data_IF_023378431658
#
_entry.id   IF_023378431658
#
_cell.length_a   1.000
_cell.length_b   1.000
_cell.length_c   1.000
_cell.angle_alpha   90.00
_cell.angle_beta   90.00
_cell.angle_gamma   90.00
#
_symmetry.space_group_name_H-M   'P 1'
#
loop_
_entity.id
_entity.type
_entity.pdbx_description
1 polymer ?
#
# COMPACT_ATOMS: atom_id res chain seq x y z
N UNK A 1 23.74 -49.71 40.01
CA UNK A 1 23.08 -48.71 39.74
C UNK A 1 23.86 -47.64 39.19
N UNK A 2 24.59 -47.30 38.44
CA UNK A 2 25.66 -45.95 38.26
C UNK A 2 26.01 -45.71 36.82
N UNK A 3 25.85 -47.07 35.55
CA UNK A 3 26.00 -46.57 34.46
C UNK A 3 24.44 -46.31 33.74
N UNK A 4 23.27 -46.47 33.89
CA UNK A 4 22.11 -46.51 33.80
C UNK A 4 21.20 -44.78 33.47
N UNK A 5 22.00 -44.12 34.20
CA UNK A 5 21.55 -42.54 34.51
C UNK A 5 22.31 -41.41 33.27
N UNK A 6 23.57 -41.99 32.80
CA UNK A 6 24.44 -41.03 32.48
C UNK A 6 24.03 -41.36 30.76
N UNK A 7 23.22 -42.28 30.31
CA UNK A 7 23.24 -42.12 29.12
C UNK A 7 21.27 -41.31 28.89
N UNK A 8 20.88 -40.89 29.77
CA UNK A 8 19.43 -40.42 29.19
C UNK A 8 19.57 -39.03 29.64
N UNK A 9 20.39 -38.58 30.13
CA UNK A 9 20.43 -36.67 30.40
C UNK A 9 21.68 -36.77 29.05
N UNK A 10 21.98 -37.36 28.14
CA UNK A 10 22.39 -37.05 26.73
C UNK A 10 21.65 -37.09 25.78
N UNK A 11 20.72 -37.61 25.95
CA UNK A 11 19.62 -37.75 24.64
C UNK A 11 18.80 -36.95 24.83
N UNK A 12 18.35 -36.33 26.53
CA UNK A 12 17.35 -35.51 26.68
C UNK A 12 17.86 -34.14 26.36
N UNK A 13 19.35 -33.59 26.74
CA UNK A 13 19.78 -32.71 25.72
C UNK A 13 20.24 -32.57 24.78
N UNK A 14 20.21 -33.63 23.41
CA UNK A 14 20.36 -33.98 22.20
C UNK A 14 18.76 -33.64 21.70
N UNK A 15 17.70 -34.08 22.15
CA UNK A 15 16.76 -33.98 21.46
C UNK A 15 15.88 -32.60 22.00
N UNK A 16 16.29 -31.81 22.86
CA UNK A 16 15.75 -30.12 23.06
C UNK A 16 16.57 -29.20 22.33
N UNK A 17 18.16 -30.17 21.80
CA UNK A 17 18.74 -29.30 21.11
C UNK A 17 18.59 -29.12 19.73
N UNK A 18 18.43 -30.25 19.32
CA UNK A 18 17.37 -30.60 18.10
C UNK A 18 16.10 -30.06 17.52
N UNK A 19 15.22 -29.99 18.66
CA UNK A 19 13.70 -29.32 18.58
C UNK A 19 14.17 -27.84 18.42
N UNK A 20 14.82 -27.05 19.24
CA UNK A 20 15.22 -25.86 19.24
C UNK A 20 15.94 -25.41 17.85
N UNK A 21 16.63 -26.59 16.92
CA UNK A 21 17.76 -26.16 15.69
C UNK A 21 16.37 -25.76 14.77
N UNK A 22 15.11 -27.33 14.26
CA UNK A 22 14.09 -27.30 13.81
C UNK A 22 13.25 -25.94 13.92
N UNK A 23 13.22 -25.85 15.04
CA UNK A 23 12.39 -24.59 15.05
C UNK A 23 12.77 -23.22 14.98
N UNK A 24 14.37 -23.09 15.67
CA UNK A 24 14.84 -21.60 14.94
C UNK A 24 15.05 -21.92 12.63
N UNK A 25 15.37 -22.85 12.34
CA UNK A 25 15.69 -22.56 10.97
C UNK A 25 14.26 -22.85 9.91
N UNK A 26 13.42 -23.04 10.75
CA UNK A 26 11.46 -22.80 10.10
C UNK A 26 11.41 -21.75 10.80
N UNK A 27 11.60 -20.90 11.53
CA UNK A 27 10.82 -19.61 12.34
C UNK A 27 12.23 -18.44 11.51
N UNK A 28 13.09 -18.88 11.32
CA UNK A 28 14.03 -17.84 9.91
C UNK A 28 13.86 -17.80 8.55
N UNK A 29 13.17 -19.55 8.28
CA UNK A 29 13.15 -19.35 6.90
C UNK A 29 11.40 -18.78 6.84
N UNK A 30 10.72 -18.77 7.71
CA UNK A 30 9.40 -18.12 7.87
C UNK A 30 9.34 -16.48 7.86
N UNK A 31 10.60 -16.16 8.72
CA UNK A 31 10.70 -14.52 9.04
C UNK A 31 11.61 -14.00 7.38
N UNK A 32 12.57 -14.94 6.95
CA UNK A 32 12.53 -14.15 5.79
C UNK A 32 11.76 -14.39 4.27
N UNK A 33 10.59 -15.51 4.34
CA UNK A 33 9.87 -15.24 3.57
C UNK A 33 8.44 -14.29 3.90
N UNK A 34 8.30 -14.26 5.22
CA UNK A 34 7.28 -12.73 5.22
C UNK A 34 8.12 -12.01 5.15
N UNK A 35 9.39 -11.76 5.39
CA UNK A 35 10.20 -10.11 5.26
C UNK A 35 9.76 -9.81 3.88
N UNK A 36 10.38 -11.16 2.98
CA UNK A 36 10.08 -11.11 1.02
C UNK A 36 8.15 -10.58 0.94
N UNK A 37 7.69 -10.76 1.48
CA UNK A 37 6.28 -10.66 1.07
C UNK A 37 5.82 -9.37 1.69
N UNK A 38 5.98 -8.96 2.86
CA UNK A 38 6.06 -7.11 2.51
C UNK A 38 6.78 -6.31 1.92
N UNK A 39 7.73 -6.95 0.99
CA UNK A 39 8.62 -6.14 -0.02
C UNK A 39 7.75 -5.97 -1.05
N UNK A 40 6.98 -7.30 -1.38
CA UNK A 40 6.66 -7.15 -2.96
C UNK A 40 4.63 -7.35 -2.72
N UNK A 41 4.00 -6.42 -3.23
CA UNK A 41 2.54 -6.39 -3.10
C UNK A 41 1.93 -5.72 -4.65
N UNK A 42 0.98 -6.46 -4.99
CA UNK A 42 0.76 -5.31 -6.43
C UNK A 42 0.48 -4.02 -5.89
N UNK A 43 1.21 -3.29 -6.81
CA UNK A 43 1.03 -1.81 -6.92
C UNK A 43 -0.59 -1.03 -6.91
N UNK A 44 -1.11 -0.31 -6.40
CA UNK A 44 -2.23 -0.01 -6.24
C UNK A 44 -2.21 1.53 -7.01
N UNK A 45 -2.50 1.63 -7.76
CA UNK A 45 -3.48 3.19 -7.97
C UNK A 45 -4.78 3.92 -7.56
N UNK A 46 -4.55 4.97 -6.65
CA UNK A 46 -5.00 5.38 -5.46
C UNK A 46 -5.46 7.25 -6.12
N UNK A 47 -6.72 7.74 -6.00
CA UNK A 47 -7.73 8.67 -6.31
C UNK A 47 -8.10 10.02 -5.25
N UNK A 48 -7.53 10.57 -5.08
CA UNK A 48 -8.67 11.58 -4.39
C UNK A 48 -9.65 12.48 -4.80
N UNK A 49 -10.63 12.23 -4.77
CA UNK A 49 -11.78 13.03 -5.33
C UNK A 49 -12.42 13.66 -4.48
N UNK A 50 -12.55 14.76 -5.41
CA UNK A 50 -12.60 16.65 -4.11
C UNK A 50 -14.37 16.11 -4.52
N UNK A 51 -15.16 16.21 -3.61
CA UNK A 51 -16.54 15.62 -3.36
C UNK A 51 -17.42 17.24 -3.81
N UNK A 52 -16.57 17.93 -3.53
CA UNK A 52 -17.17 19.60 -3.97
C UNK A 52 -17.37 19.22 -5.48
N UNK A 53 -17.02 18.92 -6.58
CA UNK A 53 -17.31 18.71 -7.88
C UNK A 53 -17.76 17.58 -8.29
N UNK A 54 -18.64 16.76 -7.36
CA UNK A 54 -20.02 15.95 -7.76
C UNK A 54 -20.94 16.63 -8.16
N UNK A 55 -21.91 15.90 -8.88
CA UNK A 55 -22.91 16.40 -9.35
C UNK A 55 -24.01 16.60 -8.23
N UNK A 56 -24.14 15.64 -7.27
CA UNK A 56 -24.96 16.06 -6.33
C UNK A 56 -24.39 16.72 -5.16
N UNK A 57 -23.78 17.38 -5.18
CA UNK A 57 -23.47 19.00 -4.68
C UNK A 57 -23.54 20.09 -5.13
N UNK A 58 -23.73 20.01 -6.24
CA UNK A 58 -23.90 20.76 -7.64
C UNK A 58 -24.48 22.25 -7.16
N UNK A 59 -24.37 23.72 -7.47
CA UNK A 59 -25.17 24.84 -6.85
C UNK A 59 -25.26 25.58 -7.91
N UNK A 60 -26.44 25.94 -8.38
CA UNK A 60 -26.64 27.04 -9.08
C UNK A 60 -25.78 28.67 -9.47
N UNK A 61 -25.52 28.91 -7.49
CA UNK A 61 -24.56 30.27 -7.33
C UNK A 61 -23.63 29.93 -6.35
N UNK A 62 -22.45 29.99 -6.48
CA UNK A 62 -21.70 29.91 -5.14
C UNK A 62 -20.27 30.92 -5.04
N UNK A 63 -20.17 31.48 -4.23
CA UNK A 63 -19.24 32.69 -3.56
C UNK A 63 -17.66 32.01 -4.04
N UNK A 64 -16.77 32.73 -3.74
CA UNK A 64 -15.32 32.92 -3.73
C UNK A 64 -14.27 31.93 -3.92
N UNK A 65 -14.90 30.85 -3.87
CA UNK A 65 -13.95 28.92 -4.03
C UNK A 65 -15.01 28.69 -4.88
N UNK A 66 -14.40 28.73 -6.16
CA UNK A 66 -14.56 28.65 -7.77
C UNK A 66 -14.15 27.27 -8.05
N UNK A 67 -15.02 26.15 -7.01
CA UNK A 67 -15.27 24.69 -7.71
C UNK A 67 -16.38 25.07 -8.99
N UNK A 68 -17.00 23.65 -9.67
CA UNK A 68 -17.83 23.80 -10.80
C UNK A 68 -19.06 24.57 -10.14
N UNK A 69 -19.36 25.12 -10.83
CA UNK A 69 -21.15 25.51 -10.36
C UNK A 69 -22.34 24.61 -10.53
N UNK A 70 -22.20 23.41 -11.14
CA UNK A 70 -23.10 22.58 -11.02
C UNK A 70 -23.08 21.20 -10.68
N UNK A 71 -21.83 20.97 -10.47
CA UNK A 71 -21.01 19.56 -10.28
C UNK A 71 -21.19 18.90 -11.64
N UNK A 72 -20.23 18.21 -12.64
CA UNK A 72 -20.10 17.91 -13.86
C UNK A 72 -19.93 16.47 -13.69
N UNK A 73 -19.88 15.48 -12.80
CA UNK A 73 -18.91 14.36 -12.74
C UNK A 73 -19.59 13.41 -11.08
N UNK A 74 -19.64 12.32 -11.31
CA UNK A 74 -20.59 11.35 -10.38
C UNK A 74 -18.88 10.61 -9.54
N UNK A 75 -18.85 10.79 -8.23
CA UNK A 75 -18.19 10.03 -7.57
C UNK A 75 -17.96 8.61 -8.34
N UNK A 76 -18.85 7.84 -8.38
CA UNK A 76 -19.06 6.28 -8.94
C UNK A 76 -18.30 6.14 -10.48
N UNK A 77 -18.67 7.17 -10.71
CA UNK A 77 -17.49 7.72 -12.46
C UNK A 77 -16.23 7.34 -12.72
N UNK A 78 -15.56 6.98 -11.32
CA UNK A 78 -14.70 6.88 -11.53
C UNK A 78 -13.85 4.97 -12.18
N UNK A 79 -13.12 4.92 -13.13
CA UNK A 79 -12.72 4.45 -13.85
C UNK A 79 -12.05 2.34 -12.79
N UNK A 80 -12.33 1.93 -13.23
CA UNK A 80 -11.94 0.45 -13.15
C UNK A 80 -10.16 0.60 -12.52
N UNK A 81 -9.59 1.31 -13.11
CA UNK A 81 -8.05 0.82 -12.83
C UNK A 81 -7.86 1.78 -11.16
N UNK A 82 -8.82 2.62 -11.13
CA UNK A 82 -8.64 2.95 -9.86
C UNK A 82 -8.82 1.95 -8.59
N UNK A 83 -7.74 1.61 -7.95
CA UNK A 83 -7.98 0.44 -6.63
C UNK A 83 -8.61 0.97 -5.47
N UNK A 84 -7.92 2.09 -4.86
CA UNK A 84 -8.81 3.25 -4.14
C UNK A 84 -8.65 4.30 -4.32
N UNK A 85 -10.04 4.79 -4.13
CA UNK A 85 -10.55 6.64 -4.15
C UNK A 85 -11.11 6.70 -2.91
N UNK A 86 -10.01 7.79 -2.52
CA UNK A 86 -10.74 8.54 -1.81
C UNK A 86 -11.07 9.41 -1.93
N UNK A 87 -12.53 9.30 -0.82
CA UNK A 87 -13.30 10.36 -0.61
C UNK A 87 -12.83 11.75 0.08
N UNK A 88 -12.67 12.90 -0.59
CA UNK A 88 -12.27 13.95 -0.05
C UNK A 88 -13.42 15.40 0.10
N UNK A 89 -13.47 15.47 1.09
CA UNK A 89 -14.35 15.95 1.34
C UNK A 89 -14.32 17.29 1.97
N UNK A 90 -14.78 18.51 1.30
CA UNK A 90 -14.33 19.95 2.52
C UNK A 90 -15.82 20.82 1.77
N UNK A 91 -16.43 21.44 2.45
CA UNK A 91 -17.56 22.33 2.37
C UNK A 91 -19.06 21.94 1.52
N UNK A 92 -18.98 20.91 1.12
CA UNK A 92 -20.59 20.53 0.71
C UNK A 92 -21.87 20.31 1.31
N UNK A 93 -21.82 20.79 2.74
CA UNK A 93 -22.91 20.81 3.89
C UNK A 93 -23.36 22.63 4.14
N UNK A 94 -22.23 22.87 3.90
CA UNK A 94 -22.08 24.59 4.39
C UNK A 94 -23.49 25.12 4.24
N UNK A 95 -24.30 24.82 3.31
CA UNK A 95 -25.98 25.44 3.51
C UNK A 95 -26.73 24.55 3.43
N UNK A 96 -26.67 23.12 3.83
CA UNK A 96 -27.53 22.02 4.05
C UNK A 96 -27.58 21.92 5.62
N UNK A 97 -26.65 22.34 6.45
CA UNK A 97 -26.40 21.57 7.88
C UNK A 97 -25.96 20.26 7.53
N UNK A 98 -25.15 20.00 8.79
CA UNK A 98 -24.31 18.60 8.77
C UNK A 98 -24.92 17.44 8.09
N UNK A 99 -23.90 16.98 7.48
CA UNK A 99 -24.81 15.65 6.09
C UNK A 99 -26.26 16.26 5.58
N UNK A 100 -26.80 17.13 5.53
CA UNK A 100 -27.66 17.59 4.55
C UNK A 100 -27.46 17.63 3.20
N UNK A 101 -26.37 17.46 3.00
CA UNK A 101 -26.09 17.74 1.32
C UNK A 101 -26.43 16.37 0.77
N UNK A 102 -27.43 16.66 -0.59
CA UNK A 102 -27.91 15.55 -1.63
C UNK A 102 -26.69 14.22 -1.99
N UNK A 103 -25.15 14.88 -2.27
CA UNK A 103 -24.24 13.86 -1.57
C UNK A 103 -24.21 12.50 -0.87
N UNK A 104 -24.48 13.02 0.15
CA UNK A 104 -24.69 11.78 0.98
C UNK A 104 -25.69 10.96 1.15
N UNK A 105 -27.20 11.06 0.35
CA UNK A 105 -27.94 10.40 0.56
C UNK A 105 -27.70 9.21 -0.56
N UNK A 106 -26.59 10.18 -1.96
CA UNK A 106 -26.31 8.88 -2.79
C UNK A 106 -25.21 8.87 -2.79
N UNK A 107 -23.98 8.91 -1.53
CA UNK A 107 -22.68 8.09 -1.67
C UNK A 107 -23.15 6.60 -1.32
N UNK A 108 -24.47 5.98 -0.92
CA UNK A 108 -24.23 4.59 -0.67
C UNK A 108 -24.41 3.82 -1.86
N UNK A 109 -24.85 4.36 -2.68
CA UNK A 109 -25.73 3.59 -4.44
C UNK A 109 -23.84 3.91 -4.91
N UNK A 110 -22.94 5.25 -4.90
CA UNK A 110 -21.96 5.39 -5.49
C UNK A 110 -20.55 4.20 -4.32
N UNK A 111 -21.15 4.21 -3.32
CA UNK A 111 -19.85 3.08 -2.74
C UNK A 111 -20.18 1.54 -3.32
N UNK A 112 -21.30 1.25 -2.99
CA UNK A 112 -21.70 -0.32 -4.26
C UNK A 112 -21.14 -0.30 -5.42
N UNK A 113 -21.57 1.18 -6.20
CA UNK A 113 -21.37 0.91 -7.56
C UNK A 113 -19.65 0.54 -8.11
N UNK A 114 -18.72 1.41 -7.27
CA UNK A 114 -17.38 1.18 -7.03
C UNK A 114 -17.08 -0.23 -6.35
N UNK A 115 -17.72 -0.47 -5.45
CA UNK A 115 -17.20 -1.90 -4.69
C UNK A 115 -17.56 -3.12 -6.33
N UNK A 116 -18.42 -3.08 -6.80
CA UNK A 116 -18.42 -3.73 -8.19
C UNK A 116 -17.49 -3.49 -9.38
N UNK A 117 -16.80 -2.43 -9.24
CA UNK A 117 -15.37 -2.31 -9.91
C UNK A 117 -14.44 -2.93 -9.35
N UNK A 118 -14.31 -3.29 -8.08
CA UNK A 118 -13.37 -3.45 -7.70
C UNK A 118 -12.64 -2.78 -6.66
N UNK A 119 -13.17 -0.89 -6.53
CA UNK A 119 -12.19 -0.10 -6.14
C UNK A 119 -12.88 -0.20 -4.80
N UNK A 120 -12.07 0.30 -3.88
CA UNK A 120 -12.40 0.64 -2.78
C UNK A 120 -12.54 2.06 -1.75
N UNK A 121 -13.09 2.48 -1.26
CA UNK A 121 -13.45 3.64 -0.64
C UNK A 121 -12.79 4.14 0.87
N UNK A 122 -12.20 4.93 0.66
CA UNK A 122 -11.59 5.41 1.74
C UNK A 122 -11.86 7.05 2.19
N UNK A 123 -12.24 7.09 3.24
CA UNK A 123 -12.75 8.53 4.16
C UNK A 123 -11.26 9.56 4.29
N UNK A 124 -11.33 10.33 3.57
CA UNK A 124 -9.94 11.27 4.42
C UNK A 124 -10.40 12.68 5.39
N UNK A 125 -9.42 12.24 6.43
CA UNK A 125 -9.83 13.38 7.27
C UNK A 125 -8.53 14.01 7.69
N UNK A 126 -8.47 15.81 8.05
CA UNK A 126 -7.82 16.77 8.40
C UNK A 126 -7.15 16.10 9.66
N UNK A 127 -5.80 16.22 10.00
CA UNK A 127 -5.37 15.82 11.03
C UNK A 127 -6.08 16.34 12.22
N UNK A 128 -6.23 17.68 12.11
CA UNK A 128 -6.97 18.58 13.32
C UNK A 128 -7.77 17.89 14.35
N UNK A 129 -9.01 16.90 13.72
CA UNK A 129 -9.67 15.98 14.27
C UNK A 129 -8.87 14.61 15.32
N UNK A 130 -7.89 14.54 14.84
CA UNK A 130 -7.11 13.80 15.61
C UNK A 130 -6.50 14.42 17.08
N UNK A 131 -5.83 15.70 16.73
CA UNK A 131 -5.61 16.26 17.71
C UNK A 131 -6.61 17.09 18.29
N UNK A 132 -8.23 16.96 18.32
CA UNK A 132 -9.61 17.43 19.32
C UNK A 132 -9.13 18.87 18.96
N UNK A 133 -8.42 19.18 17.70
CA UNK A 133 -8.32 21.00 17.93
C UNK A 133 -9.40 21.14 16.48
N UNK A 134 -9.80 20.37 16.19
CA UNK A 134 -11.61 20.67 14.86
C UNK A 134 -12.21 20.36 15.58
N UNK A 135 -13.75 20.85 15.25
CA UNK A 135 -14.93 20.21 15.43
C UNK A 135 -15.22 18.84 15.21
N UNK A 136 -15.48 17.69 16.44
CA UNK A 136 -15.26 16.45 15.76
C UNK A 136 -17.01 16.38 15.42
N UNK A 137 -17.53 15.93 14.40
CA UNK A 137 -18.88 15.39 14.08
C UNK A 137 -19.77 15.55 15.14
N UNK A 138 -21.24 15.62 15.14
CA UNK A 138 -22.38 15.77 15.73
C UNK A 138 -22.78 14.71 15.48
N UNK A 139 -23.92 13.62 16.24
CA UNK A 139 -24.40 12.64 15.68
C UNK A 139 -25.86 12.84 14.78
N UNK A 140 -26.16 12.05 13.98
CA UNK A 140 -27.11 12.64 13.07
C UNK A 140 -27.30 13.09 12.06
N UNK A 141 -28.11 13.64 11.41
CA UNK A 141 -28.06 15.17 10.20
C UNK A 141 -28.21 16.51 11.46
N UNK A 142 -28.16 17.50 10.94
CA UNK A 142 -28.18 18.34 11.17
C UNK A 142 -29.19 19.52 10.09
N UNK A 143 -30.05 20.39 10.08
CA UNK A 143 -30.28 21.36 9.46
C UNK A 143 -29.79 22.65 9.26
N UNK A 144 -29.45 23.67 8.40
CA UNK A 144 -29.32 24.53 8.22
C UNK A 144 -29.21 25.42 9.03
N UNK A 145 -28.50 26.25 9.85
CA UNK A 145 -28.48 27.01 11.23
C UNK A 145 -28.75 26.37 12.50
N UNK A 146 -28.52 25.13 12.48
CA UNK A 146 -28.29 24.30 14.16
C UNK A 146 -26.90 23.78 13.73
N UNK A 147 -26.82 24.30 15.54
CA UNK A 147 -25.35 23.50 15.85
C UNK A 147 -25.21 22.19 16.43
N UNK A 148 -23.99 21.45 16.32
CA UNK A 148 -23.27 20.64 16.66
C UNK A 148 -23.02 21.18 17.81
N UNK A 149 -23.12 20.48 18.76
CA UNK A 149 -22.56 20.31 20.54
C UNK A 149 -21.06 19.76 20.35
N UNK A 150 -20.15 20.95 20.49
CA UNK A 150 -18.91 20.84 20.84
C UNK A 150 -18.19 19.85 21.77
N UNK A 151 -17.85 18.84 21.09
CA UNK A 151 -17.50 17.54 21.70
C UNK A 151 -15.49 17.40 21.59
N UNK A 152 -15.33 17.39 22.89
CA UNK A 152 -13.93 17.47 23.39
C UNK A 152 -13.82 16.18 24.21
N UNK A 153 -12.41 15.54 24.00
CA UNK A 153 -11.55 14.74 24.46
C UNK A 153 -10.40 15.10 25.23
N UNK A 154 -10.08 14.29 26.46
CA UNK A 154 -9.17 14.87 27.21
C UNK A 154 -7.68 13.90 26.66
N UNK A 155 -6.67 15.03 27.08
CA UNK A 155 -5.52 14.03 26.44
C UNK A 155 -4.95 12.52 27.49
N UNK A 156 -5.82 12.07 27.36
CA UNK A 156 -5.79 10.37 28.59
C UNK A 156 -5.86 9.56 27.57
N UNK A 157 -5.39 8.24 28.11
CA UNK A 157 -5.15 6.91 27.01
C UNK A 157 -6.81 6.77 27.16
N UNK A 158 -8.08 7.21 28.24
CA UNK A 158 -9.21 7.03 27.77
C UNK A 158 -10.12 7.58 26.65
N UNK A 159 -9.65 8.98 26.67
CA UNK A 159 -9.66 10.01 25.61
C UNK A 159 -9.50 9.98 24.41
N UNK A 160 -8.15 9.37 23.80
CA UNK A 160 -7.54 8.71 23.14
C UNK A 160 -8.82 7.34 22.42
N UNK A 161 -9.01 6.79 23.28
CA UNK A 161 -9.84 5.89 22.85
C UNK A 161 -11.09 5.78 22.05
N UNK A 162 -11.99 6.79 23.49
CA UNK A 162 -13.13 7.51 23.07
C UNK A 162 -13.04 8.00 21.56
N UNK A 163 -12.09 9.01 21.21
CA UNK A 163 -12.52 10.10 19.88
C UNK A 163 -11.80 8.94 18.74
N UNK A 164 -10.92 8.08 19.15
CA UNK A 164 -10.46 6.39 17.94
C UNK A 164 -11.55 6.60 17.74
N UNK A 165 -12.52 5.56 19.09
CA UNK A 165 -13.84 4.94 18.23
C UNK A 165 -14.61 5.44 17.30
N UNK A 166 -15.29 6.93 17.69
CA UNK A 166 -16.00 8.36 17.18
C UNK A 166 -15.71 8.49 15.83
N UNK A 167 -14.37 8.21 15.39
CA UNK A 167 -13.39 8.98 14.16
C UNK A 167 -13.95 7.51 13.42
N UNK A 168 -13.51 6.38 14.02
CA UNK A 168 -13.91 4.74 13.04
C UNK A 168 -15.22 4.92 12.60
N UNK A 169 -16.08 5.15 13.72
CA UNK A 169 -17.54 5.02 13.57
C UNK A 169 -18.34 6.01 12.55
N UNK A 170 -17.85 7.47 12.51
CA UNK A 170 -18.28 8.34 11.93
C UNK A 170 -18.11 8.06 10.60
N UNK A 171 -16.57 8.05 10.20
CA UNK A 171 -15.86 7.72 8.64
C UNK A 171 -15.37 6.66 8.05
N UNK A 172 -16.03 5.83 8.93
CA UNK A 172 -15.30 4.87 8.68
C UNK A 172 -17.05 3.63 8.34
N UNK A 173 -17.56 3.39 9.45
CA UNK A 173 -18.46 2.58 9.42
C UNK A 173 -20.19 3.07 8.80
N UNK A 174 -20.47 3.94 9.45
CA UNK A 174 -22.10 4.82 8.88
C UNK A 174 -22.00 4.77 7.84
N UNK A 175 -20.83 5.27 6.64
CA UNK A 175 -20.91 5.10 5.34
C UNK A 175 -20.81 3.51 4.84
N UNK A 176 -20.37 2.52 5.37
CA UNK A 176 -19.65 1.55 5.33
C UNK A 176 -18.52 1.62 4.09
N UNK A 177 -17.95 2.51 4.40
CA UNK A 177 -16.40 2.81 3.89
C UNK A 177 -15.59 1.40 3.69
N UNK A 178 -14.27 1.42 3.18
CA UNK A 178 -13.40 0.82 3.61
C UNK A 178 -12.41 0.76 4.24
N UNK A 179 -12.06 1.96 4.76
CA UNK A 179 -10.96 2.65 5.63
C UNK A 179 -10.81 4.07 5.78
N UNK A 180 -9.92 4.39 6.50
CA UNK A 180 -9.94 5.75 7.24
C UNK A 180 -8.42 6.51 6.78
N UNK A 181 -8.24 7.67 5.95
CA UNK A 181 -6.96 8.52 5.49
C UNK A 181 -6.54 9.53 6.50
N UNK A 182 -5.89 9.69 7.20
CA UNK A 182 -5.60 10.81 7.95
C UNK A 182 -4.03 11.75 7.30
N UNK A 183 -4.78 12.77 7.13
CA UNK A 183 -4.02 13.72 5.74
C UNK A 183 -2.95 14.67 7.36
N UNK A 184 -2.13 14.68 7.05
CA UNK A 184 -0.87 15.24 8.06
C UNK A 184 -0.08 16.05 7.33
N UNK A 185 -0.05 17.74 7.14
CA UNK A 185 0.56 18.47 6.42
C UNK A 185 0.75 19.25 7.31
N UNK A 186 0.19 19.82 9.19
CA UNK A 186 1.19 21.09 9.76
C UNK A 186 2.43 20.86 10.07
N UNK A 187 3.13 22.44 10.16
CA UNK A 187 4.46 23.03 9.85
C UNK A 187 4.79 22.28 11.11
N UNK A 188 4.10 22.24 12.19
CA UNK A 188 4.66 22.19 13.66
C UNK A 188 3.66 21.31 14.58
N UNK A 189 3.70 20.67 15.53
CA UNK A 189 3.49 19.47 16.18
C UNK A 189 3.80 20.10 17.66
N UNK A 190 3.54 20.75 18.86
CA UNK A 190 4.24 20.81 19.88
C UNK A 190 3.95 19.39 20.58
N UNK A 191 4.81 19.07 21.64
CA UNK A 191 4.41 17.85 22.62
C UNK A 191 2.93 17.38 22.81
N UNK A 192 2.43 17.96 23.56
CA UNK A 192 0.89 17.87 23.93
C UNK A 192 0.47 17.25 22.71
N UNK A 193 0.13 17.77 21.42
CA UNK A 193 -0.42 17.41 20.43
C UNK A 193 0.00 16.30 19.68
N UNK A 194 1.60 16.05 19.72
CA UNK A 194 1.86 14.97 19.57
C UNK A 194 1.41 14.01 20.48
N UNK A 195 1.12 13.95 21.56
CA UNK A 195 0.90 12.97 22.51
C UNK A 195 -0.74 12.74 21.91
N UNK A 196 -1.59 13.63 21.92
CA UNK A 196 -2.38 13.12 21.40
C UNK A 196 -3.20 12.59 20.02
N UNK A 197 -1.81 12.97 19.18
CA UNK A 197 -1.96 12.15 17.80
C UNK A 197 -1.30 10.99 17.92
N UNK A 198 0.07 11.18 18.66
CA UNK A 198 -0.01 9.25 19.05
C UNK A 198 -0.98 8.11 19.52
N UNK A 199 -1.29 9.02 20.51
CA UNK A 199 -2.64 8.13 21.45
C UNK A 199 -3.89 7.79 20.28
N UNK A 200 -4.42 8.94 20.08
CA UNK A 200 -5.67 8.28 19.17
C UNK A 200 -4.95 7.57 18.09
N UNK A 201 -4.28 8.23 16.93
CA UNK A 201 -3.92 6.97 15.69
C UNK A 201 -3.82 5.61 16.31
N UNK A 202 -2.84 5.44 17.37
CA UNK A 202 -2.90 4.06 17.86
C UNK A 202 -3.92 3.25 18.20
N UNK A 203 -4.92 3.98 19.04
CA UNK A 203 -6.19 3.68 19.43
C UNK A 203 -7.14 3.16 17.99
N UNK A 204 -7.09 3.72 17.28
CA UNK A 204 -7.17 3.76 15.36
C UNK A 204 -6.58 2.44 14.94
N UNK A 205 -5.46 2.38 15.36
CA UNK A 205 -4.61 1.43 14.70
C UNK A 205 -4.95 -0.19 15.23
N UNK A 206 -5.36 0.11 16.49
CA UNK A 206 -6.06 -1.62 17.20
C UNK A 206 -7.58 -1.82 16.46
N UNK A 207 -8.60 -0.62 15.48
CA UNK A 207 -9.63 -0.81 15.62
C UNK A 207 -9.57 -1.26 14.01
N UNK A 208 -9.25 -0.44 13.11
CA UNK A 208 -8.69 -0.77 11.77
C UNK A 208 -7.21 -0.73 10.99
N UNK A 209 -7.02 -1.43 9.81
CA UNK A 209 -5.06 -1.35 9.92
C UNK A 209 -4.81 -2.47 10.05
N UNK A 210 -3.32 -2.99 9.60
CA UNK A 210 -2.85 -4.43 9.07
C UNK A 210 -3.20 -4.86 10.62
N UNK A 211 -2.71 -3.91 12.02
CA UNK A 211 -2.13 -4.85 13.08
C UNK A 211 -3.61 -5.07 13.84
N UNK A 212 -4.67 -4.95 13.34
CA UNK A 212 -6.07 -4.28 13.93
C UNK A 212 -7.00 -5.80 14.15
N UNK A 213 -8.35 -5.44 14.52
CA UNK A 213 -8.96 -6.68 14.58
C UNK A 213 -10.34 -6.54 13.45
N UNK A 214 -9.89 -5.13 12.56
CA UNK A 214 -10.76 -5.54 11.40
C UNK A 214 -9.43 -5.15 9.96
N UNK A 215 -8.53 -6.35 9.27
CA UNK A 215 -7.94 -5.97 8.75
C UNK A 215 -8.32 -5.90 7.09
N UNK A 216 -9.42 -5.92 6.62
CA UNK A 216 -10.33 -5.75 5.59
C UNK A 216 -10.14 -4.05 4.96
N UNK A 217 -10.56 -3.57 6.65
CA UNK A 217 -10.29 -2.08 6.69
C UNK A 217 -9.30 -1.27 6.80
N UNK A 218 -8.81 -0.59 5.49
CA UNK A 218 -7.45 0.24 5.04
C UNK A 218 -6.94 1.17 6.34
N UNK A 219 -6.35 1.41 7.01
CA UNK A 219 -5.76 2.63 7.76
C UNK A 219 -4.78 3.49 6.76
N UNK A 220 -4.60 4.62 6.54
CA UNK A 220 -4.05 5.40 5.62
C UNK A 220 -3.64 6.57 6.14
N UNK A 221 -2.04 7.05 6.21
CA UNK A 221 -1.04 8.26 6.76
C UNK A 221 -0.47 9.06 5.44
N UNK A 222 -1.70 10.61 5.06
CA UNK A 222 -1.01 10.93 3.76
C UNK A 222 -0.28 12.13 4.53
N UNK A 223 0.90 12.93 3.62
CA UNK A 223 1.98 13.51 3.84
C UNK A 223 2.30 14.55 3.06
N UNK A 224 3.07 15.55 3.52
CA UNK A 224 4.07 16.38 2.76
C UNK A 224 4.99 16.35 3.41
N UNK A 225 5.19 15.66 4.32
CA UNK A 225 6.22 15.35 5.84
C UNK A 225 7.32 14.45 5.13
N UNK A 226 8.52 14.45 5.66
CA UNK A 226 9.65 13.37 5.74
C UNK A 226 9.13 12.35 6.73
N UNK A 227 9.47 11.36 6.33
CA UNK A 227 9.20 10.17 7.37
C UNK A 227 10.45 10.06 8.62
N UNK A 228 11.45 11.08 8.55
CA UNK A 228 12.08 11.62 10.12
C UNK A 228 10.90 12.26 11.07
N UNK A 229 9.79 12.41 10.64
CA UNK A 229 9.04 13.26 11.81
C UNK A 229 8.41 12.25 12.74
N UNK A 230 8.63 12.76 14.45
CA UNK A 230 8.33 12.20 15.32
C UNK A 230 6.93 11.46 15.13
N UNK A 231 5.79 12.37 14.30
CA UNK A 231 4.23 11.22 14.51
C UNK A 231 4.89 9.98 13.48
N UNK A 232 5.40 9.91 12.38
CA UNK A 232 5.24 9.43 11.68
C UNK A 232 5.99 7.99 12.24
N UNK A 233 7.16 8.41 12.49
CA UNK A 233 8.31 7.12 13.50
C UNK A 233 7.53 6.39 14.41
N UNK A 234 6.67 7.35 15.36
CA UNK A 234 5.75 6.43 16.81
C UNK A 234 4.21 5.84 15.91
N UNK A 235 3.48 5.98 15.07
CA UNK A 235 2.95 5.44 14.53
C UNK A 235 2.98 4.68 12.71
N UNK A 236 3.97 4.67 12.81
CA UNK A 236 3.96 3.95 11.30
C UNK A 236 3.56 2.41 11.20
N UNK A 237 3.93 1.90 12.10
CA UNK A 237 2.95 0.68 12.17
C UNK A 237 1.55 0.00 11.84
N UNK A 238 0.82 1.26 12.04
CA UNK A 238 -0.54 1.45 12.12
C UNK A 238 -1.22 1.40 10.63
N UNK A 239 0.11 1.70 9.91
CA UNK A 239 -1.08 2.29 8.43
C UNK A 239 -0.18 0.68 7.43
N UNK A 240 -1.52 0.78 6.34
CA UNK A 240 -1.71 -0.34 5.59
C UNK A 240 -0.39 0.54 4.06
N UNK A 241 -0.81 1.76 4.10
CA UNK A 241 -0.13 2.68 2.89
C UNK A 241 0.13 3.66 3.22
N UNK A 242 1.45 4.48 3.07
CA UNK A 242 1.53 6.27 3.28
C UNK A 242 1.96 6.83 1.92
N UNK A 243 1.03 7.71 1.83
CA UNK A 243 0.70 8.40 0.35
C UNK A 243 2.04 9.97 1.15
N UNK A 244 2.61 9.82 0.00
CA UNK A 244 3.65 11.16 0.13
C UNK A 244 3.28 12.16 -0.99
N UNK A 245 3.09 13.16 -0.72
CA UNK A 245 2.42 14.40 -1.88
C UNK A 245 3.83 15.18 -2.28
N UNK A 246 4.42 14.35 -2.79
CA UNK A 246 5.22 14.41 -3.84
C UNK A 246 5.69 15.60 -4.86
N UNK A 247 4.05 16.21 -5.33
CA UNK A 247 4.21 17.32 -5.87
C UNK A 247 5.70 18.59 -6.31
N UNK A 248 5.89 17.46 -7.53
CA UNK A 248 7.78 17.63 -8.34
C UNK A 248 8.38 18.16 -7.46
N UNK A 249 8.93 17.04 -6.42
CA UNK A 249 9.67 17.25 -5.71
C UNK A 249 10.12 15.76 -6.32
N UNK A 250 11.40 15.51 -7.24
CA UNK A 250 11.66 14.81 -8.27
C UNK A 250 12.81 13.42 -7.92
N UNK A 251 13.08 14.24 -6.26
CA UNK A 251 14.55 12.94 -6.25
C UNK A 251 13.35 11.92 -5.05
N UNK A 252 12.49 11.35 -5.31
CA UNK A 252 12.08 10.15 -4.53
C UNK A 252 12.86 9.34 -4.01
N UNK A 253 14.04 9.30 -4.64
CA UNK A 253 15.00 8.28 -3.00
C UNK A 253 15.28 8.74 -1.93
N UNK A 254 15.44 10.01 -2.28
CA UNK A 254 16.10 10.64 -1.06
C UNK A 254 14.79 10.72 0.00
N UNK A 255 13.68 11.53 -1.18
CA UNK A 255 12.77 10.53 0.16
C UNK A 255 12.61 9.53 0.69
N UNK A 256 12.50 8.73 -0.16
CA UNK A 256 12.16 7.54 0.42
C UNK A 256 12.98 6.48 1.72
N UNK A 257 14.26 7.07 1.31
CA UNK A 257 15.67 7.14 2.50
C UNK A 257 14.77 7.30 3.63
N UNK A 258 14.07 8.42 3.55
CA UNK A 258 13.47 9.16 5.09
C UNK A 258 12.75 8.07 6.24
N UNK A 259 11.82 7.27 5.20
CA UNK A 259 10.71 6.34 5.75
C UNK A 259 11.00 4.42 5.75
N UNK A 260 12.12 4.53 5.13
CA UNK A 260 12.18 3.11 4.80
C UNK A 260 12.97 2.38 5.92
N UNK A 261 13.29 3.32 6.82
CA UNK A 261 13.56 2.33 8.50
C UNK A 261 12.44 2.05 9.28
N UNK A 262 11.05 2.57 8.85
CA UNK A 262 9.72 2.05 9.48
C UNK A 262 8.76 1.40 8.86
N UNK A 263 8.86 1.51 7.07
CA UNK A 263 8.35 0.71 6.54
C UNK A 263 8.88 0.29 5.33
N UNK A 264 8.02 -0.84 4.63
CA UNK A 264 8.75 -1.25 3.42
C UNK A 264 8.25 -0.19 2.28
N UNK A 265 8.82 -0.86 1.56
CA UNK A 265 8.71 -0.10 -0.17
C UNK A 265 7.31 -0.11 -0.75
N UNK A 266 6.80 -1.34 -0.51
CA UNK A 266 5.21 -1.77 -0.42
C UNK A 266 4.35 -1.05 0.11
N UNK A 267 4.51 -0.33 1.23
CA UNK A 267 3.72 1.18 1.91
C UNK A 267 3.75 2.35 1.63
N UNK A 268 5.05 2.36 0.63
CA UNK A 268 5.52 4.06 0.09
C UNK A 268 4.66 4.09 -0.89
N UNK A 269 4.19 4.81 -1.02
CA UNK A 269 2.93 5.39 -2.55
C UNK A 269 3.21 7.20 -2.33
N UNK A 270 4.52 7.79 -3.76
CA UNK A 270 4.21 8.59 -3.92
C UNK A 270 3.25 9.15 -5.05
N UNK A 271 2.76 10.55 -4.77
CA UNK A 271 1.51 11.57 -5.72
C UNK A 271 2.15 12.47 -6.14
N UNK A 272 0.97 12.99 -7.30
CA UNK A 272 0.85 13.68 -8.33
C UNK A 272 -0.07 14.75 -7.98
N UNK A 273 -0.22 15.79 -8.44
CA UNK A 273 -1.56 16.58 -8.37
C UNK A 273 -2.04 16.44 -9.76
N UNK A 274 -3.33 16.40 -10.28
CA UNK A 274 -3.65 16.63 -11.18
C UNK A 274 -3.83 18.60 -11.49
N UNK A 275 -4.08 19.16 -12.56
CA UNK A 275 -3.80 20.70 -12.38
C UNK A 275 -5.29 21.14 -12.01
N UNK A 276 -5.68 22.09 -10.56
CA UNK A 276 -6.87 22.50 -10.23
C UNK A 276 -7.43 23.28 -10.79
N UNK A 277 -8.66 24.09 -10.93
CA UNK A 277 -9.13 25.41 -11.59
C UNK A 277 -8.70 26.23 -10.23
N UNK A 278 -8.22 27.67 -10.85
CA UNK A 278 -8.13 28.40 -9.42
C UNK A 278 -7.01 28.92 -8.94
N UNK A 279 -6.11 27.30 -8.68
CA UNK A 279 -4.77 27.21 -7.79
C UNK A 279 -3.81 27.73 -8.18
N UNK A 280 -3.21 28.85 -6.64
CA UNK A 280 -2.26 29.40 -6.94
C UNK A 280 -1.13 28.12 -6.67
N UNK A 281 -1.20 27.05 -6.45
CA UNK A 281 -0.12 26.33 -6.21
C UNK A 281 0.37 25.91 -8.19
N UNK A 282 -0.31 25.71 -8.66
CA UNK A 282 0.25 25.36 -9.99
C UNK A 282 1.30 24.51 -10.03
N UNK A 283 0.91 22.90 -9.73
CA UNK A 283 2.28 22.32 -9.63
C UNK A 283 2.50 22.18 -10.89
N UNK A 284 1.85 21.82 -11.72
CA UNK A 284 1.68 21.45 -13.01
C UNK A 284 2.10 19.77 -13.43
N UNK A 285 1.72 18.92 -12.33
CA UNK A 285 2.08 17.64 -12.99
C UNK A 285 2.38 16.74 -14.18
N UNK A 286 1.30 17.46 -15.10
CA UNK A 286 1.36 16.57 -16.33
C UNK A 286 1.77 17.33 -17.57
N UNK A 287 2.84 18.69 -17.20
CA UNK A 287 3.90 19.80 -17.97
C UNK A 287 5.14 19.13 -18.08
N UNK A 288 5.90 19.38 -18.79
CA UNK A 288 7.46 19.12 -19.52
C UNK A 288 8.06 20.37 -17.68
N UNK A 289 9.76 20.18 -18.24
CA UNK A 289 10.34 20.71 -17.08
C UNK A 289 10.19 20.48 -15.37
N UNK A 290 11.46 20.93 -14.74
CA UNK A 290 11.10 21.12 -13.37
C UNK A 290 10.62 21.84 -12.61
N UNK A 291 9.99 22.11 -10.97
CA UNK A 291 9.71 22.99 -10.49
C UNK A 291 9.30 23.89 -10.69
N UNK A 292 10.22 24.70 -11.09
CA UNK A 292 10.25 26.07 -11.47
C UNK A 292 10.21 26.38 -12.90
N UNK A 293 10.16 25.54 -13.96
CA UNK A 293 10.41 26.27 -15.03
C UNK A 293 9.35 27.03 -16.04
N UNK A 294 9.68 28.33 -16.42
CA UNK A 294 8.88 29.31 -16.75
C UNK A 294 8.02 28.99 -18.14
N UNK A 295 8.76 28.17 -19.06
CA UNK A 295 8.63 27.90 -20.51
C UNK A 295 7.63 26.26 -20.69
N UNK A 296 7.57 25.81 -19.50
CA UNK A 296 7.06 24.71 -19.38
C UNK A 296 6.16 24.10 -20.58
N UNK A 297 5.95 22.70 -21.60
CA UNK A 297 5.29 22.59 -22.34
C UNK A 297 4.24 22.25 -21.83
N UNK A 298 2.59 22.50 -21.29
CA UNK A 298 1.60 22.72 -20.67
C UNK A 298 0.99 20.86 -21.91
N UNK A 299 1.18 21.00 -22.65
CA UNK A 299 0.82 19.41 -24.01
C UNK A 299 2.21 18.97 -23.73
N UNK A 300 2.71 18.62 -22.61
CA UNK A 300 3.78 17.45 -22.62
C UNK A 300 3.38 15.94 -23.28
N UNK A 301 4.32 15.11 -23.57
CA UNK A 301 3.95 13.92 -24.07
C UNK A 301 4.07 13.60 -22.41
N UNK A 302 3.14 12.40 -22.21
CA UNK A 302 3.07 11.70 -20.63
C UNK A 302 4.24 11.60 -19.96
N UNK A 303 5.05 11.33 -21.06
CA UNK A 303 6.20 10.19 -20.91
C UNK A 303 7.44 11.44 -20.34
N UNK A 304 7.28 12.70 -20.57
CA UNK A 304 7.93 13.59 -20.02
C UNK A 304 7.46 13.98 -19.05
N UNK A 305 6.71 13.95 -18.24
CA UNK A 305 5.81 14.36 -16.77
C UNK A 305 6.20 14.12 -15.89
N UNK A 306 5.99 14.90 -14.45
CA UNK A 306 5.84 14.66 -13.64
C UNK A 306 5.08 13.21 -12.97
N UNK A 307 3.83 13.35 -13.04
CA UNK A 307 3.03 12.16 -13.27
C UNK A 307 3.57 10.76 -13.64
N UNK A 308 4.09 10.60 -14.99
CA UNK A 308 4.93 8.97 -15.23
C UNK A 308 6.04 9.08 -14.41
N UNK A 309 6.70 10.07 -14.21
CA UNK A 309 7.87 9.75 -13.27
C UNK A 309 7.50 9.28 -12.01
N UNK A 310 6.46 9.49 -11.14
CA UNK A 310 5.81 8.67 -10.00
C UNK A 310 5.51 7.70 -10.25
N UNK A 311 4.62 7.31 -11.20
CA UNK A 311 4.23 6.10 -11.83
C UNK A 311 5.17 4.98 -12.07
N UNK A 312 6.32 5.83 -12.39
CA UNK A 312 7.42 4.69 -13.10
C UNK A 312 8.21 4.67 -12.24
N UNK A 313 8.47 5.27 -10.70
CA UNK A 313 9.78 5.19 -10.05
C UNK A 313 9.53 3.85 -9.39
N UNK A 314 10.52 3.12 -8.89
CA UNK A 314 10.85 2.31 -8.24
C UNK A 314 12.45 2.52 -7.44
N UNK A 315 12.43 2.02 -5.60
CA UNK A 315 13.81 2.18 -5.33
C UNK A 315 14.90 2.22 -5.88
N UNK A 316 15.89 2.82 -5.71
CA UNK A 316 17.25 2.56 -6.92
C UNK A 316 18.12 1.02 -6.28
N UNK A 317 17.70 1.37 -4.94
CA UNK A 317 18.32 0.01 -4.29
C UNK A 317 17.01 -1.29 -4.24
N UNK A 318 17.67 -2.05 -5.26
CA UNK A 318 16.52 -2.98 -5.75
C UNK A 318 16.50 -4.49 -4.64
N UNK A 319 16.86 -4.17 -3.41
CA UNK A 319 16.89 -4.98 -2.22
C UNK A 319 15.55 -4.02 -0.83
N UNK A 320 15.18 -3.19 -1.26
CA UNK A 320 14.24 -2.54 -1.01
C UNK A 320 12.43 -2.71 -1.51
N UNK A 321 13.04 -3.79 -2.37
CA UNK A 321 11.25 -4.27 -2.83
C UNK A 321 10.91 -3.34 -4.21
N UNK A 322 9.54 -3.29 -4.84
CA UNK A 322 8.90 -2.58 -4.99
C UNK A 322 7.54 -1.75 -4.19
N UNK A 323 7.96 -0.51 -4.71
CA UNK A 323 6.65 0.60 -3.90
C UNK A 323 4.98 0.38 -4.34
N UNK A 324 4.51 0.50 -3.39
CA UNK A 324 3.44 0.48 -2.96
C UNK A 324 2.06 0.48 -3.61
N UNK A 325 2.59 1.98 -4.59
CA UNK A 325 1.40 2.48 -5.45
C UNK A 325 2.27 3.57 -5.87
N UNK A 326 1.25 4.79 -6.53
CA UNK A 326 0.57 5.83 -7.39
C UNK A 326 -0.60 6.46 -6.78
N UNK A 327 -0.56 8.10 -6.38
CA UNK A 327 -1.95 8.33 -6.21
C UNK A 327 -1.82 10.18 -7.02
N UNK A 328 -2.94 9.96 -7.20
CA UNK A 328 -3.29 11.54 -8.23
C UNK A 328 -4.48 12.06 -7.48
N UNK A 329 -3.78 13.16 -6.89
CA UNK A 329 -4.70 14.35 -6.20
C UNK A 329 -5.93 14.84 -7.51
N UNK A 330 -7.19 15.53 -7.04
CA UNK A 330 -7.97 16.37 -7.82
C UNK A 330 -8.56 15.27 -9.07
N UNK A 331 -8.42 13.99 -8.80
CA UNK A 331 -8.89 12.85 -10.18
C UNK A 331 -9.70 13.11 -10.65
N UNK A 332 -10.49 13.75 -10.17
CA UNK A 332 -11.70 14.13 -11.25
C UNK A 332 -11.28 15.63 -12.65
N UNK A 333 -10.14 15.68 -12.47
CA UNK A 333 -9.90 16.75 -12.96
C UNK A 333 -8.52 15.68 -14.21
N UNK A 334 -8.70 14.62 -14.64
CA UNK A 334 -7.90 13.01 -15.07
C UNK A 334 -8.32 13.94 -16.44
N UNK A 335 -7.88 14.30 -17.62
CA UNK A 335 -7.56 14.53 -19.05
C UNK A 335 -7.57 15.83 -19.01
N UNK A 336 -7.78 16.97 -18.43
CA UNK A 336 -7.45 18.41 -18.46
C UNK A 336 -5.85 18.95 -18.30
N UNK A 337 -5.57 19.73 -19.59
CA UNK A 337 -4.34 20.09 -19.12
C UNK A 337 -4.14 20.96 -18.58
N UNK A 338 -2.75 21.12 -17.71
CA UNK A 338 -2.47 21.83 -16.85
C UNK A 338 -2.47 23.69 -17.51
N UNK A 339 -3.23 24.08 -16.23
CA UNK A 339 -3.87 25.54 -16.34
C UNK A 339 -4.97 26.11 -17.08
N UNK A 340 -5.56 24.66 -17.26
CA UNK A 340 -7.18 25.12 -17.61
C UNK A 340 -7.92 25.14 -16.55
N UNK A 341 -8.21 26.18 -16.40
CA UNK A 341 -9.76 26.41 -15.59
C UNK A 341 -10.52 26.26 -15.80
N UNK A 342 -11.04 26.09 -16.96
CA UNK A 342 -12.14 25.74 -17.38
C UNK A 342 -12.86 23.80 -16.77
N UNK A 343 -14.11 23.85 -16.41
CA UNK A 343 -14.57 22.67 -15.38
C UNK A 343 -15.57 21.87 -16.89
N UNK A 344 -14.75 20.88 -17.38
CA UNK A 344 -14.39 19.50 -17.93
C UNK A 344 -14.92 18.83 -17.87
N UNK A 345 -15.34 17.66 -18.28
CA UNK A 345 -15.68 15.91 -17.31
C UNK A 345 -14.34 15.39 -17.82
N UNK A 346 -13.51 14.80 -16.41
CA UNK A 346 -12.54 13.80 -17.04
C UNK A 346 -12.98 13.07 -18.09
N UNK A 347 -12.01 12.95 -18.51
CA UNK A 347 -12.11 11.54 -19.85
C UNK A 347 -11.50 10.31 -18.88
N UNK A 348 -10.20 10.34 -17.77
CA UNK A 348 -9.60 9.22 -16.94
C UNK A 348 -8.54 8.46 -18.05
N UNK A 349 -8.31 9.43 -19.23
CA UNK A 349 -7.14 8.90 -20.30
C UNK A 349 -6.25 8.74 -19.52
N UNK A 350 -5.33 9.72 -18.86
CA UNK A 350 -3.78 10.46 -18.27
C UNK A 350 -4.05 8.75 -17.02
N UNK A 351 -4.89 9.03 -16.33
CA UNK A 351 -4.48 7.93 -15.39
C UNK A 351 -5.13 6.74 -15.31
N UNK A 352 -5.98 6.16 -16.28
CA UNK A 352 -5.45 5.02 -17.20
C UNK A 352 -3.79 4.55 -17.67
N UNK A 353 -3.03 5.09 -18.27
CA UNK A 353 -2.10 4.99 -18.90
C UNK A 353 -1.20 4.65 -17.84
N UNK A 354 -1.10 6.03 -16.85
CA UNK A 354 -0.23 5.88 -15.74
C UNK A 354 -1.04 4.71 -14.71
N UNK A 355 -2.02 3.73 -15.26
CA UNK A 355 -2.23 2.36 -14.51
C UNK A 355 -1.05 1.45 -14.91
N UNK A 356 -1.24 1.57 -16.38
CA UNK A 356 -0.17 0.75 -16.97
C UNK A 356 1.07 0.90 -16.69
N UNK A 357 1.81 2.39 -16.47
CA UNK A 357 3.08 2.36 -16.55
C UNK A 357 3.39 2.10 -15.00
N UNK A 358 2.94 2.15 -14.03
CA UNK A 358 3.15 1.76 -12.76
C UNK A 358 2.85 0.43 -12.55
N UNK A 359 1.79 -0.59 -13.24
CA UNK A 359 2.38 -2.21 -13.25
C UNK A 359 3.41 -2.49 -14.81
N UNK A 360 3.52 -1.58 -15.40
CA UNK A 360 4.68 -2.13 -16.66
C UNK A 360 6.23 -2.34 -15.70
N UNK A 361 6.10 -0.84 -14.94
CA UNK A 361 7.53 -0.88 -13.56
C UNK A 361 7.61 -2.08 -12.70
N UNK A 362 6.38 -2.02 -12.33
CA UNK A 362 6.14 -2.88 -11.56
C UNK A 362 6.87 -4.29 -11.33
N UNK A 363 5.89 -4.80 -12.59
CA UNK A 363 6.41 -5.80 -13.34
C UNK A 363 8.25 -6.01 -13.92
N UNK A 364 8.67 -4.86 -14.30
CA UNK A 364 9.97 -4.97 -14.34
C UNK A 364 11.06 -5.52 -13.71
N UNK A 365 10.39 -4.71 -12.45
CA UNK A 365 11.13 -4.81 -11.10
C UNK A 365 10.99 -6.40 -10.03
N UNK A 366 9.66 -6.61 -10.64
CA UNK A 366 9.54 -8.46 -10.41
C UNK A 366 10.45 -9.15 -10.88
N UNK A 367 10.92 -8.59 -12.27
CA UNK A 367 11.53 -9.91 -13.46
C UNK A 367 13.33 -9.26 -12.81
N UNK A 368 13.59 -8.44 -13.16
CA UNK A 368 15.01 -8.05 -11.88
C UNK A 368 15.51 -8.80 -10.62
N UNK A 369 14.35 -8.60 -9.79
CA UNK A 369 14.01 -9.29 -8.57
C UNK A 369 14.19 -10.92 -8.88
N UNK A 370 14.07 -11.47 -9.91
CA UNK A 370 13.66 -13.01 -10.16
C UNK A 370 12.11 -13.53 -9.90
N UNK A 371 11.64 -13.07 -9.90
CA UNK A 371 9.92 -13.17 -10.05
C UNK A 371 9.70 -13.17 -11.12
N UNK A 372 8.02 -14.14 -11.21
CA UNK A 372 7.73 -14.40 -12.46
C UNK A 372 6.20 -14.15 -12.04
N UNK A 373 5.47 -13.72 -13.42
CA UNK A 373 3.73 -13.84 -13.02
C UNK A 373 3.44 -15.67 -12.56
N UNK A 374 4.23 -16.76 -13.06
CA UNK A 374 3.99 -18.22 -13.34
C UNK A 374 4.34 -18.59 -11.40
N UNK A 375 3.30 -19.26 -11.11
CA UNK A 375 4.26 -19.96 -9.58
C UNK A 375 3.83 -20.84 -9.50
N UNK A 376 4.14 -21.94 -8.44
CA UNK A 376 3.80 -23.68 -8.17
C UNK A 376 4.10 -24.00 -9.33
N UNK A 377 4.73 -23.88 -10.20
CA UNK A 377 5.04 -24.85 -11.67
C UNK A 377 6.33 -24.83 -11.69
N UNK A 378 6.80 -26.45 -12.46
CA UNK A 378 7.67 -26.85 -13.61
C UNK A 378 7.95 -25.14 -14.74
N UNK A 379 9.21 -24.76 -15.47
CA UNK A 379 9.29 -24.33 -16.53
C UNK A 379 10.35 -24.69 -17.00
N UNK A 380 10.53 -25.08 -18.48
CA UNK A 380 11.47 -25.13 -18.95
C UNK A 380 12.04 -23.86 -19.57
N UNK A 381 13.64 -24.14 -19.73
CA UNK A 381 14.43 -23.16 -20.69
C UNK A 381 15.46 -23.99 -21.59
N UNK A 382 15.49 -24.18 -22.80
CA UNK A 382 16.54 -25.16 -23.17
C UNK A 382 16.21 -26.63 -22.78
N UNK A 383 17.41 -26.83 -22.28
CA UNK A 383 17.29 -28.09 -22.11
C UNK A 383 16.89 -28.55 -20.29
N UNK A 384 16.83 -26.98 -20.41
CA UNK A 384 17.05 -27.44 -18.29
C UNK A 384 15.51 -26.73 -17.69
N UNK A 385 15.30 -27.94 -16.43
CA UNK A 385 13.96 -27.33 -16.08
C UNK A 385 13.88 -26.69 -14.20
N UNK A 386 13.02 -25.95 -14.40
CA UNK A 386 13.25 -25.12 -12.86
C UNK A 386 11.78 -25.37 -12.44
N UNK A 387 11.86 -24.88 -11.13
CA UNK A 387 10.44 -24.89 -10.26
C UNK A 387 10.65 -23.39 -9.73
N UNK A 388 9.34 -22.78 -9.91
CA UNK A 388 8.48 -21.46 -9.38
C UNK A 388 7.84 -22.03 -8.31
N UNK A 389 8.69 -21.27 -7.21
CA UNK A 389 7.96 -21.61 -6.27
C UNK A 389 6.12 -21.11 -6.10
N UNK A 390 5.80 -20.78 -4.64
CA UNK A 390 4.33 -19.99 -4.38
C UNK A 390 4.46 -18.49 -4.90
N UNK A 391 5.97 -17.61 -4.71
CA UNK A 391 5.95 -16.16 -5.03
C UNK A 391 6.65 -16.21 -6.44
N UNK A 392 6.48 -17.16 -7.62
CA UNK A 392 6.66 -17.34 -8.70
C UNK A 392 8.48 -16.99 -8.87
N UNK A 393 9.56 -17.76 -7.71
CA UNK A 393 10.52 -17.12 -8.12
C UNK A 393 10.91 -18.97 -7.75
N UNK A 394 12.30 -18.83 -8.71
CA UNK A 394 13.36 -20.00 -9.28
C UNK A 394 13.52 -20.66 -7.79
N UNK A 395 13.03 -21.62 -7.54
CA UNK A 395 13.61 -22.01 -6.51
C UNK A 395 15.38 -23.14 -6.16
N UNK A 396 15.86 -22.86 -5.59
CA UNK A 396 17.14 -22.77 -5.16
C UNK A 396 17.89 -23.67 -4.09
N UNK A 397 18.73 -24.57 -4.15
CA UNK A 397 18.93 -25.44 -3.09
C UNK A 397 17.72 -26.38 -1.90
N UNK A 398 16.82 -26.70 -2.60
CA UNK A 398 16.15 -27.67 -2.23
C UNK A 398 15.29 -28.55 -3.11
N UNK A 399 14.53 -29.32 -2.22
CA UNK A 399 13.88 -30.40 -2.86
C UNK A 399 12.33 -29.49 -3.47
N UNK A 400 11.79 -30.09 -4.45
CA UNK A 400 10.46 -29.97 -5.13
C UNK A 400 9.74 -31.52 -5.27
N UNK A 401 9.31 -32.11 -4.97
CA UNK A 401 8.86 -33.64 -4.78
C UNK A 401 10.24 -34.11 -4.94
N UNK A 402 10.43 -35.19 -5.56
CA UNK A 402 11.35 -36.08 -6.37
C UNK A 402 12.64 -35.49 -6.72
N UNK A 403 12.91 -34.09 -6.79
CA UNK A 403 13.48 -33.32 -7.75
C UNK A 403 14.14 -32.37 -7.21
N UNK A 404 15.73 -32.26 -7.22
CA UNK A 404 16.68 -31.81 -6.63
C UNK A 404 16.98 -29.62 -7.29
N UNK A 405 16.87 -28.52 -6.57
CA UNK A 405 16.75 -27.48 -7.53
C UNK A 405 18.45 -27.15 -6.85
N UNK A 406 18.94 -26.85 -7.91
CA UNK A 406 20.71 -26.62 -7.90
C UNK A 406 20.89 -25.03 -7.22
N UNK A 407 22.23 -24.41 -6.64
CA UNK A 407 22.03 -23.23 -6.47
C UNK A 407 22.04 -22.14 -7.80
N UNK A 408 22.25 -22.75 -9.07
CA UNK A 408 21.51 -22.05 -10.30
C UNK A 408 20.25 -21.93 -10.37
N UNK A 409 19.51 -22.49 -9.83
CA UNK A 409 18.04 -22.82 -9.69
C UNK A 409 17.80 -24.20 -10.86
N UNK A 410 18.59 -24.92 -11.63
CA UNK A 410 18.04 -26.01 -12.53
C UNK A 410 18.47 -26.62 -11.54
N UNK A 411 17.20 -27.91 -12.07
CA UNK A 411 16.99 -29.43 -11.74
C UNK A 411 17.80 -30.04 -11.76
N UNK A 412 18.59 -30.61 -10.58
CA UNK A 412 19.52 -31.83 -10.91
C UNK A 412 18.86 -32.88 -11.90
N UNK A 413 20.03 -33.71 -12.65
CA UNK A 413 19.61 -34.71 -13.51
C UNK A 413 21.08 -35.49 -14.19
N UNK A 414 21.08 -36.62 -13.90
CA UNK A 414 21.95 -37.76 -14.12
C UNK A 414 23.39 -37.17 -13.22
N UNK A 415 23.37 -36.96 -12.23
CA UNK A 415 24.42 -36.00 -11.51
C UNK A 415 23.90 -36.32 -9.77
N UNK A 416 25.39 -36.82 -8.85
CA UNK A 416 25.28 -36.41 -7.84
C UNK A 416 25.12 -35.09 -7.32
N UNK A 417 24.65 -35.10 -6.17
CA UNK A 417 24.37 -33.25 -5.27
C UNK A 417 24.47 -34.28 -3.88
N UNK A 418 25.16 -33.02 -3.35
CA UNK A 418 25.17 -32.65 -1.42
C UNK A 418 24.07 -32.15 -1.17
N UNK A 419 23.14 -32.69 -0.04
CA UNK A 419 22.25 -31.60 0.33
C UNK A 419 22.43 -31.30 1.82
N UNK A 420 22.91 -29.95 1.89
CA UNK A 420 23.78 -29.88 3.33
C UNK A 420 22.56 -30.15 4.68
N UNK A 421 21.38 -30.04 4.14
CA UNK A 421 20.20 -29.87 4.77
C UNK A 421 20.04 -31.55 5.63
N UNK A 422 20.03 -32.51 4.63
CA UNK A 422 20.49 -34.12 5.20
C UNK A 422 21.60 -34.39 5.52
N UNK A 423 22.68 -33.67 5.32
CA UNK A 423 24.65 -34.05 5.06
C UNK A 423 24.28 -35.50 4.63
N UNK A 424 23.98 -35.32 3.36
CA UNK A 424 23.69 -36.51 2.63
C UNK A 424 23.86 -36.19 0.96
N UNK A 425 23.92 -37.50 0.64
CA UNK A 425 24.82 -37.57 -0.73
C UNK A 425 23.53 -38.33 -2.17
N UNK A 426 22.87 -37.70 -3.01
CA UNK A 426 21.66 -38.19 -3.36
C UNK A 426 22.03 -38.03 -4.58
N UNK A 427 21.71 -39.22 -6.01
CA UNK A 427 22.17 -39.12 -7.31
C UNK A 427 20.64 -39.18 -7.83
N UNK A 428 21.02 -38.41 -9.07
CA UNK A 428 19.81 -38.04 -9.87
C UNK A 428 19.61 -38.70 -11.06
N UNK A 429 18.59 -39.03 -11.28
CA UNK A 429 18.33 -39.98 -12.60
C UNK A 429 18.30 -38.83 -13.72
N UNK A 430 18.36 -38.90 -15.12
CA UNK A 430 17.64 -38.64 -16.42
C UNK A 430 17.33 -37.83 -15.85
N UNK A 431 15.65 -38.53 -15.63
CA UNK A 431 14.77 -37.59 -16.15
C UNK A 431 14.39 -36.69 -14.57
N UNK A 432 15.70 -36.79 -13.49
CA UNK A 432 15.78 -35.46 -12.53
C UNK A 432 15.32 -36.25 -11.65
N UNK A 433 14.53 -36.98 -10.99
CA UNK A 433 14.14 -37.87 -9.86
C UNK A 433 15.30 -38.15 -9.23
N UNK A 434 15.21 -38.03 -7.85
CA UNK A 434 15.80 -38.69 -6.98
C UNK A 434 16.02 -40.42 -7.20
N UNK A 435 17.09 -41.29 -7.50
CA UNK A 435 16.99 -42.74 -7.60
C UNK A 435 17.41 -43.10 -6.15
N UNK A 436 16.61 -44.05 -6.16
CA UNK A 436 16.14 -44.94 -4.53
C UNK A 436 15.35 -46.30 -4.85
N UNK A 437 16.18 -47.86 -3.83
CA UNK A 437 16.46 -48.69 -3.89
C UNK A 437 16.56 -49.49 -5.14
N UNK A 438 17.93 -49.29 -5.83
CA UNK A 438 18.98 -49.70 -6.93
C UNK A 438 20.56 -49.12 -7.09
N UNK A 439 21.57 -49.42 -7.27
CA UNK A 439 22.98 -49.90 -7.43
C UNK A 439 23.05 -48.25 -8.67
N UNK A 440 24.17 -47.45 -7.85
CA UNK A 440 24.69 -46.19 -9.19
C UNK A 440 26.14 -46.57 -8.76
N UNK A 441 26.71 -47.02 -9.57
CA UNK A 441 27.90 -47.28 -9.52
C UNK A 441 27.95 -48.24 -8.48
N UNK A 442 29.10 -48.46 -7.80
CA UNK A 442 29.44 -48.40 -6.45
C UNK A 442 28.81 -48.26 -5.53
N UNK A 443 27.63 -47.81 -5.88
CA UNK A 443 26.52 -47.45 -4.38
C UNK A 443 25.19 -47.57 -4.12
N UNK A 444 25.23 -48.29 -3.03
CA UNK A 444 23.26 -48.89 -2.96
C UNK A 444 22.83 -47.99 -2.35
N UNK A 445 21.61 -46.94 -3.13
CA UNK A 445 20.61 -46.46 -2.92
C UNK A 445 19.94 -47.02 -2.09
N UNK A 446 19.32 -45.90 -1.00
CA UNK A 446 18.34 -46.92 -0.15
C UNK A 446 16.69 -46.33 -0.35
N UNK A 447 16.01 -46.41 0.28
CA UNK A 447 14.44 -46.13 0.21
C UNK A 447 13.99 -44.10 -0.17
N UNK A 448 14.69 -43.85 0.64
CA UNK A 448 15.21 -42.38 0.82
C UNK A 448 16.15 -41.43 -0.10
N UNK A 449 17.12 -42.56 -0.25
CA UNK A 449 17.97 -42.18 -1.79
C UNK A 449 19.33 -42.59 -1.11
#
# INVERSE_FOLDING_TARGET
MKNILRKFSSFLLAVTFIMNILSFNSIVKADSSIKNLEKIKKPLLFGYYRAWHDKMNGKEVRGQEKGDRKGIQNFDGLPKEVDVAFLFVNWIDNDYGHRGSPFWKKLPEYVNNLHKNGTKVVRTIDIGLVLNTSYVPCDGEKKAGEKCELRKFENTPQGHKDLAKLLVKEYVERDNLDGLDVDYEKHSLPEEQLKMAVGVINEIGKLIGPNSKNKDKLFIFDTDKLGSQELFKRTAKNYDYVLYQSYRQENLDDIFKTFKEFIPASKFVPGFSFYEEGDWNKWFNLSSGKKYDWNRNKNAKLEETFAYRSADWQPKNKEDGTKGGVFAFAIERSGIVDGDDTIKPANYDVVKKLHSVLNESHNKRLKELGYTEEKNKWIQKGDDYYYLDSEGKIAKNKWQGSYYLKNDGKMAKSEWIFDNSYNSWYYLNKDGSYAKNKWQGSYYLKNDG
#
